data_IF_077846666240
#
_entry.id   IF_077846666240
#
_cell.length_a   1.000
_cell.length_b   1.000
_cell.length_c   1.000
_cell.angle_alpha   90.00
_cell.angle_beta   90.00
_cell.angle_gamma   90.00
#
_symmetry.space_group_name_H-M   'P 1'
#
loop_
_entity.id
_entity.type
_entity.pdbx_description
1 polymer ?
#
# COMPACT_ATOMS: atom_id res chain seq x y z
N UNK A 1 30.55 -1.87 14.25
CA UNK A 1 28.77 -2.21 13.58
C UNK A 1 28.46 -3.84 13.40
N UNK A 2 28.10 -3.99 13.96
CA UNK A 2 27.74 -5.58 13.42
C UNK A 2 26.64 -6.14 12.45
N UNK A 3 26.72 -6.73 11.36
CA UNK A 3 26.79 -6.69 10.21
C UNK A 3 24.97 -6.95 9.80
N UNK A 4 24.27 -7.42 10.96
CA UNK A 4 23.10 -7.78 11.06
C UNK A 4 22.17 -6.23 11.16
N UNK A 5 22.84 -5.85 12.17
CA UNK A 5 22.23 -4.58 12.45
C UNK A 5 22.15 -3.64 11.44
N UNK A 6 23.48 -3.46 10.84
CA UNK A 6 23.54 -2.91 9.03
C UNK A 6 22.46 -3.70 8.11
N UNK A 7 22.24 -4.58 8.11
CA UNK A 7 21.45 -5.48 7.01
C UNK A 7 19.77 -4.46 7.57
N UNK A 8 19.38 -5.05 8.79
CA UNK A 8 18.46 -4.44 9.26
C UNK A 8 18.20 -2.95 9.56
N UNK A 9 18.89 -2.30 9.43
CA UNK A 9 18.58 -0.76 8.78
C UNK A 9 18.45 -0.60 7.85
N UNK A 10 19.28 -1.14 6.71
CA UNK A 10 19.13 -1.44 5.27
C UNK A 10 17.43 -0.84 4.84
N UNK A 11 17.34 -2.63 4.99
CA UNK A 11 15.88 -3.40 4.81
C UNK A 11 14.49 -2.44 5.48
N UNK A 12 15.01 -1.64 6.63
CA UNK A 12 13.62 -1.05 7.31
C UNK A 12 13.43 0.04 6.03
N UNK A 13 14.78 1.18 6.00
CA UNK A 13 14.90 2.03 5.32
C UNK A 13 14.26 1.46 4.02
N UNK A 14 14.35 0.86 3.22
CA UNK A 14 14.17 0.61 2.02
C UNK A 14 12.54 -0.32 1.72
N UNK A 15 11.98 -0.80 2.90
CA UNK A 15 10.50 -1.09 3.22
C UNK A 15 9.65 -0.31 3.02
N UNK A 16 9.38 0.63 3.91
CA UNK A 16 9.32 1.62 3.81
C UNK A 16 8.09 2.52 2.32
N UNK A 17 9.12 2.59 1.44
CA UNK A 17 8.84 2.83 0.09
C UNK A 17 8.24 2.01 -1.17
N UNK A 18 9.46 0.85 -0.72
CA UNK A 18 8.85 -0.08 -1.55
C UNK A 18 7.62 -1.01 -1.71
N UNK A 19 7.07 -1.47 -0.75
CA UNK A 19 5.97 -1.61 -0.55
C UNK A 19 4.72 -1.51 -1.58
N UNK A 20 4.58 0.15 -1.37
CA UNK A 20 3.66 0.69 -1.89
C UNK A 20 4.37 0.36 -3.76
N UNK A 21 5.25 0.34 -3.63
CA UNK A 21 6.10 0.40 -5.27
C UNK A 21 5.78 -1.29 -5.87
N UNK A 22 6.03 -2.39 -5.24
CA UNK A 22 5.36 -3.30 -5.58
C UNK A 22 4.15 -3.94 -5.71
N UNK A 23 3.36 -3.50 -4.96
CA UNK A 23 1.46 -3.05 -5.10
C UNK A 23 1.54 -2.46 -6.53
N UNK A 24 1.54 -1.35 -6.89
CA UNK A 24 1.45 -0.76 -7.82
C UNK A 24 1.68 -1.19 -9.35
N UNK A 25 2.67 -1.76 -9.16
CA UNK A 25 3.56 -2.43 -10.20
C UNK A 25 3.01 -4.00 -10.51
N UNK A 26 2.48 -4.86 -9.59
CA UNK A 26 2.33 -5.77 -9.44
C UNK A 26 0.50 -5.55 -9.95
N UNK A 27 -0.33 -4.45 -9.50
CA UNK A 27 -1.51 -4.37 -10.15
C UNK A 27 -1.27 -3.55 -11.59
N UNK A 28 -1.06 -2.76 -12.17
CA UNK A 28 -0.65 -2.77 -13.35
C UNK A 28 -0.45 -4.06 -14.10
N UNK A 29 0.75 -5.62 -13.89
CA UNK A 29 0.93 -6.62 -14.39
C UNK A 29 -0.49 -6.64 -14.68
N UNK A 30 -0.90 -7.09 -13.36
CA UNK A 30 -2.80 -8.08 -13.48
C UNK A 30 -3.76 -7.40 -14.41
N UNK A 31 -3.85 -6.13 -14.65
CA UNK A 31 -4.15 -5.29 -15.23
C UNK A 31 -3.92 -5.86 -16.92
N UNK A 32 -2.62 -5.85 -16.85
CA UNK A 32 -2.03 -5.93 -18.09
C UNK A 32 -2.49 -7.73 -19.05
N UNK A 33 -2.31 -8.32 -17.57
CA UNK A 33 -2.95 -9.90 -18.07
C UNK A 33 -4.14 -9.80 -18.94
N UNK A 34 -4.96 -9.39 -17.93
CA UNK A 34 -6.66 -9.08 -18.12
C UNK A 34 -7.03 -8.23 -19.37
N UNK A 35 -6.40 -7.13 -19.61
CA UNK A 35 -7.04 -6.27 -20.62
C UNK A 35 -5.89 -6.37 -21.42
N UNK A 36 -4.71 -6.52 -21.95
CA UNK A 36 -3.95 -6.25 -22.63
C UNK A 36 -2.75 -5.15 -22.83
N UNK A 37 -1.93 -4.64 -23.50
CA UNK A 37 -0.88 -3.73 -23.71
C UNK A 37 -2.19 -2.15 -23.69
N UNK A 38 -1.93 -1.51 -22.50
CA UNK A 38 -2.61 -0.82 -22.06
C UNK A 38 -2.45 0.79 -23.26
N UNK A 39 -3.31 1.24 -23.42
CA UNK A 39 -3.85 2.79 -24.23
C UNK A 39 -3.33 4.01 -23.10
N UNK A 40 -3.20 5.03 -23.95
CA UNK A 40 -2.89 6.17 -22.71
C UNK A 40 -4.22 6.43 -21.88
N UNK A 41 -5.72 6.41 -22.61
CA UNK A 41 -6.60 6.73 -21.52
C UNK A 41 -6.74 5.60 -20.30
N UNK A 42 -6.34 4.38 -20.58
CA UNK A 42 -6.29 3.14 -19.76
C UNK A 42 -4.69 3.55 -18.43
N UNK A 43 -4.00 4.19 -19.31
CA UNK A 43 -2.76 4.46 -18.12
C UNK A 43 -3.39 5.66 -17.65
N UNK A 44 -3.87 6.60 -17.64
CA UNK A 44 -4.46 7.91 -17.31
C UNK A 44 -5.52 7.45 -16.21
N UNK A 45 -6.14 6.19 -16.44
CA UNK A 45 -7.26 6.00 -15.53
C UNK A 45 -6.81 5.71 -14.56
N UNK A 46 -5.41 4.39 -14.53
CA UNK A 46 -4.93 3.89 -13.57
C UNK A 46 -4.35 4.92 -12.60
N UNK A 47 -3.77 5.88 -13.39
CA UNK A 47 -2.74 6.81 -12.53
C UNK A 47 -3.66 7.73 -11.46
N UNK A 48 -4.98 8.43 -12.54
CA UNK A 48 -6.42 9.03 -11.44
C UNK A 48 -6.16 8.06 -10.58
N UNK A 49 -6.83 6.96 -10.70
CA UNK A 49 -7.46 6.05 -9.78
C UNK A 49 -6.68 6.77 -8.59
N UNK A 50 -5.36 6.22 -8.66
CA UNK A 50 -4.39 6.39 -7.52
C UNK A 50 -4.00 7.92 -6.81
N UNK A 51 -4.53 8.78 -7.71
CA UNK A 51 -4.77 9.92 -6.87
C UNK A 51 -5.61 10.06 -6.71
N UNK A 52 -6.50 9.96 -6.66
CA UNK A 52 -8.15 10.16 -6.17
C UNK A 52 -8.00 9.19 -5.00
N UNK A 53 -7.14 7.59 -4.75
CA UNK A 53 -6.94 7.17 -3.44
C UNK A 53 -6.50 8.13 -2.34
N UNK A 54 -5.25 8.51 -2.73
CA UNK A 54 -4.73 9.84 -2.01
C UNK A 54 -5.52 10.77 -1.84
N UNK A 55 -6.31 11.34 -2.44
CA UNK A 55 -6.92 12.43 -2.48
C UNK A 55 -7.73 12.01 -0.92
N UNK A 56 -8.46 10.78 -0.95
CA UNK A 56 -9.48 10.62 -0.43
C UNK A 56 -9.06 10.33 0.98
N UNK A 57 -7.84 9.54 1.34
CA UNK A 57 -7.07 9.15 2.28
C UNK A 57 -6.76 10.52 3.11
N UNK A 58 -5.98 11.30 2.29
CA UNK A 58 -5.46 12.95 3.02
C UNK A 58 -7.15 13.36 3.41
N UNK A 59 -8.21 13.25 2.65
CA UNK A 59 -9.20 14.00 2.98
C UNK A 59 -9.63 13.29 4.84
N UNK A 60 -9.33 12.22 4.84
CA UNK A 60 -9.79 11.59 5.70
C UNK A 60 -9.11 11.65 7.39
N UNK A 61 -8.09 11.50 6.77
CA UNK A 61 -6.91 11.92 7.90
C UNK A 61 -6.63 13.43 8.13
N UNK A 62 -6.29 14.17 7.71
CA UNK A 62 -6.07 15.60 7.62
C UNK A 62 -7.28 16.81 7.39
N UNK A 63 -8.72 16.11 7.31
CA UNK A 63 -9.98 16.60 7.09
C UNK A 63 -9.53 18.14 6.21
N UNK A 64 -8.64 18.14 5.60
CA UNK A 64 -8.29 19.23 4.20
C UNK A 64 -7.18 18.90 3.45
N UNK A 65 -7.58 18.93 2.07
CA UNK A 65 -6.64 19.01 1.63
C UNK A 65 -5.02 19.49 1.34
N UNK A 66 -5.17 20.40 2.21
CA UNK A 66 -4.29 21.82 2.30
C UNK A 66 -4.02 21.89 4.25
N UNK A 67 -3.69 20.93 4.51
CA UNK A 67 -3.63 21.01 6.06
C UNK A 67 -1.90 21.62 5.97
N UNK A 68 -1.36 21.74 6.88
CA UNK A 68 -0.10 22.23 7.19
C UNK A 68 0.05 21.31 7.90
N UNK A 69 0.92 20.29 8.07
CA UNK A 69 1.97 19.43 9.02
C UNK A 69 2.82 19.94 9.80
N UNK A 70 2.87 20.65 11.34
CA UNK A 70 4.20 20.79 11.87
C UNK A 70 4.69 19.40 12.14
N UNK A 71 6.08 19.66 11.71
CA UNK A 71 6.83 17.62 12.02
C UNK A 71 6.43 17.54 13.60
N UNK A 72 5.82 16.86 14.12
CA UNK A 72 6.55 16.06 15.65
C UNK A 72 7.43 15.34 15.76
N UNK A 73 8.72 15.50 15.91
CA UNK A 73 9.89 14.54 16.09
C UNK A 73 9.56 13.30 17.08
N UNK A 74 8.67 12.48 16.72
CA UNK A 74 9.01 11.34 17.58
C UNK A 74 7.96 9.54 17.05
N UNK A 75 9.02 9.53 15.61
CA UNK A 75 8.82 8.48 15.41
C UNK A 75 9.51 7.25 15.29
N UNK A 76 9.36 6.09 16.19
CA UNK A 76 9.81 5.36 16.67
C UNK A 76 9.75 4.06 15.40
N UNK A 77 10.49 4.15 14.50
CA UNK A 77 9.94 3.29 13.59
C UNK A 77 10.30 1.86 13.78
N UNK A 78 8.81 1.54 13.82
CA UNK A 78 8.66 -0.27 14.48
C UNK A 78 9.31 -1.36 12.98
N UNK A 79 10.36 -1.68 13.27
CA UNK A 79 11.30 -2.48 12.35
C UNK A 79 9.98 -3.61 11.91
N UNK A 80 8.95 -4.07 12.75
CA UNK A 80 8.12 -5.13 12.36
C UNK A 80 7.94 -5.01 10.59
N UNK A 81 8.16 -3.99 9.70
CA UNK A 81 7.13 -4.26 8.22
C UNK A 81 8.15 -4.46 7.23
N UNK A 82 9.09 -5.47 7.47
CA UNK A 82 10.46 -5.69 6.23
C UNK A 82 9.98 -6.33 4.73
N UNK A 83 8.87 -5.69 4.49
CA UNK A 83 7.83 -5.32 3.26
C UNK A 83 6.45 -5.80 4.03
N UNK A 84 5.71 -4.53 3.08
CA UNK A 84 4.46 -4.79 4.01
C UNK A 84 3.92 -5.99 3.40
N UNK A 85 4.20 -6.61 3.67
CA UNK A 85 3.73 -7.99 3.29
C UNK A 85 2.15 -8.39 3.08
N UNK A 86 1.30 -7.82 4.36
CA UNK A 86 0.28 -7.73 4.48
C UNK A 86 -0.42 -6.71 3.77
N UNK A 87 0.03 -5.30 3.57
CA UNK A 87 -0.51 -4.41 2.77
C UNK A 87 -0.20 -4.48 1.09
N UNK A 88 0.81 -5.14 1.07
CA UNK A 88 1.37 -5.29 -0.22
C UNK A 88 0.48 -6.52 -0.92
N UNK A 89 0.22 -7.92 -0.60
CA UNK A 89 -0.06 -8.90 -0.45
C UNK A 89 -1.60 -9.30 -0.81
N UNK A 90 -1.87 -7.85 0.66
CA UNK A 90 -4.13 -7.74 0.86
C UNK A 90 -4.29 -6.81 -0.74
N UNK A 91 -3.71 -5.78 -0.92
CA UNK A 91 -3.93 -5.07 -2.03
C UNK A 91 -3.61 -6.06 -3.61
N UNK A 92 -2.88 -6.34 -3.29
CA UNK A 92 -2.56 -7.56 -4.84
C UNK A 92 -4.21 -8.48 -4.65
N UNK A 93 -4.28 -9.19 -3.70
CA UNK A 93 -5.35 -10.24 -3.21
C UNK A 93 -6.46 -9.89 -3.83
N UNK A 94 -7.00 -8.24 -3.15
CA UNK A 94 -8.33 -7.88 -3.55
C UNK A 94 -8.39 -7.27 -4.47
N UNK A 95 -7.42 -6.66 -5.18
CA UNK A 95 -7.48 -6.49 -6.91
C UNK A 95 -7.79 -7.27 -7.84
N UNK A 96 -7.01 -8.52 -7.68
CA UNK A 96 -7.31 -9.68 -8.12
C UNK A 96 -8.47 -10.46 -8.36
N UNK A 97 -9.38 -10.66 -6.78
CA UNK A 97 -10.45 -10.74 -6.86
C UNK A 97 -11.34 -9.76 -7.74
N UNK A 98 -11.62 -8.72 -7.61
CA UNK A 98 -12.12 -7.46 -8.11
C UNK A 98 -12.45 -7.85 -9.79
N UNK A 99 -11.03 -7.80 -10.34
CA UNK A 99 -10.81 -8.04 -11.68
C UNK A 99 -11.46 -9.19 -12.03
N UNK A 100 -11.01 -10.92 -11.54
CA UNK A 100 -12.03 -11.68 -11.66
C UNK A 100 -13.69 -11.63 -11.41
N UNK A 101 -13.97 -10.78 -10.54
CA UNK A 101 -15.15 -10.64 -10.42
C UNK A 101 -15.85 -9.90 -11.40
N UNK A 102 -15.28 -8.58 -11.94
CA UNK A 102 -16.13 -7.57 -13.19
C UNK A 102 -15.69 -8.63 -14.44
N UNK A 103 -15.00 -9.37 -14.16
CA UNK A 103 -14.93 -10.22 -15.88
C UNK A 103 -16.34 -11.16 -16.20
N UNK A 104 -16.69 -11.86 -14.89
CA UNK A 104 -17.60 -12.79 -14.82
C UNK A 104 -19.26 -12.25 -14.65
N UNK A 105 -18.91 -11.01 -13.73
CA UNK A 105 -20.80 -10.49 -13.41
C UNK A 105 -21.09 -9.25 -13.91
N UNK A 106 -19.85 -8.59 -14.25
CA UNK A 106 -20.20 -7.13 -15.01
C UNK A 106 -19.16 -6.61 -15.14
N UNK A 107 -19.21 -6.59 -16.62
CA UNK A 107 -18.31 -6.24 -17.65
C UNK A 107 -17.83 -4.57 -17.40
N UNK A 108 -16.84 -4.23 -16.54
CA UNK A 108 -16.53 -2.77 -16.86
C UNK A 108 -15.98 -2.03 -18.12
N UNK A 109 -16.34 -1.14 -18.60
CA UNK A 109 -15.50 -0.30 -19.64
C UNK A 109 -13.74 -0.58 -18.86
N UNK A 110 -13.04 -0.53 -20.12
CA UNK A 110 -11.47 -0.73 -19.72
C UNK A 110 -10.82 0.17 -18.82
N UNK A 111 -11.25 1.63 -19.03
CA UNK A 111 -11.22 3.01 -18.75
C UNK A 111 -11.29 2.48 -17.41
N UNK A 112 -12.54 2.28 -16.90
CA UNK A 112 -13.40 2.41 -15.48
C UNK A 112 -12.12 1.10 -14.23
N UNK A 113 -11.33 0.15 -14.84
CA UNK A 113 -11.42 -0.83 -14.65
C UNK A 113 -10.11 -0.89 -14.20
N UNK A 114 -9.26 0.50 -14.92
CA UNK A 114 -7.99 0.75 -14.87
C UNK A 114 -7.91 2.10 -13.16
N UNK A 115 -8.73 2.74 -13.87
CA UNK A 115 -9.40 3.59 -12.46
C UNK A 115 -9.35 3.23 -10.94
N UNK A 116 -10.09 1.92 -11.20
CA UNK A 116 -10.77 1.38 -9.85
C UNK A 116 -9.64 0.29 -9.22
N UNK A 117 -8.59 -0.09 -9.78
CA UNK A 117 -7.58 -0.67 -9.49
C UNK A 117 -6.39 0.56 -8.98
N UNK A 118 -6.30 1.06 -9.80
CA UNK A 118 -5.29 2.25 -9.44
C UNK A 118 -5.86 2.65 -7.54
N UNK A 119 -6.90 3.22 -7.83
CA UNK A 119 -8.09 3.36 -6.49
C UNK A 119 -7.53 2.58 -5.49
N UNK A 120 -7.91 1.71 -5.36
CA UNK A 120 -7.94 0.07 -4.75
C UNK A 120 -6.60 -0.32 -4.39
N UNK A 121 -5.66 -0.59 -5.52
CA UNK A 121 -4.10 -1.08 -4.78
C UNK A 121 -4.16 0.32 -4.00
N UNK A 122 -4.20 1.82 -3.77
CA UNK A 122 -3.68 2.82 -2.88
C UNK A 122 -4.38 2.07 -1.98
N UNK A 123 -5.92 2.71 -1.78
CA UNK A 123 -6.42 2.91 -0.77
C UNK A 123 -6.54 1.55 0.71
N UNK A 124 -6.31 0.22 -0.37
CA UNK A 124 -5.90 -0.82 0.51
C UNK A 124 -4.84 -0.95 1.09
N UNK A 125 -3.99 -0.84 0.13
CA UNK A 125 -2.58 -0.75 1.03
C UNK A 125 -2.04 0.14 2.48
N UNK A 126 -2.66 0.93 1.72
CA UNK A 126 -2.61 2.04 3.01
C UNK A 126 -3.13 1.64 4.31
N UNK A 127 -4.49 1.63 4.00
CA UNK A 127 -5.76 0.50 5.11
C UNK A 127 -4.90 -0.15 5.75
N UNK A 128 -4.37 -1.15 4.79
CA UNK A 128 -3.72 -2.18 5.88
C UNK A 128 -2.52 -2.20 6.57
N UNK A 129 -1.71 -1.39 5.83
CA UNK A 129 -0.38 -0.69 6.71
C UNK A 129 -0.74 -0.26 8.07
N UNK A 130 -1.94 0.44 7.51
CA UNK A 130 -2.41 1.61 9.19
C UNK A 130 -2.91 0.54 10.38
N UNK A 131 -3.46 -0.48 9.93
CA UNK A 131 -3.94 -1.87 10.79
C UNK A 131 -2.38 -2.46 11.20
N UNK A 132 -1.54 -2.69 10.38
CA UNK A 132 0.19 -3.10 10.42
C UNK A 132 0.03 -2.64 11.99
N UNK A 133 0.69 -1.32 11.40
CA UNK A 133 0.95 -0.32 12.65
C UNK A 133 -0.19 -0.34 13.96
N UNK A 134 -1.12 -0.47 13.58
CA UNK A 134 -1.86 -0.20 15.02
C UNK A 134 -1.81 -1.43 16.31
N UNK A 135 -1.36 -3.13 15.18
CA UNK A 135 -1.29 -4.16 15.52
C UNK A 135 0.09 -4.25 16.39
N UNK A 136 0.98 -3.39 15.89
CA UNK A 136 2.46 -3.55 16.32
C UNK A 136 2.55 -2.37 17.86
N UNK A 137 1.67 -1.34 18.01
CA UNK A 137 1.81 -0.46 19.19
C UNK A 137 0.74 -0.97 20.16
N UNK A 138 -0.01 -2.28 19.87
CA UNK A 138 -1.06 -2.27 20.82
C UNK A 138 -0.59 -3.79 21.49
N UNK A 139 0.74 -4.67 20.91
CA UNK A 139 1.31 -5.43 21.25
C UNK A 139 2.46 -5.30 22.39
N UNK A 140 2.68 -5.22 23.33
CA UNK A 140 3.42 -5.11 24.75
C UNK A 140 4.55 -6.36 23.95
N UNK A 141 5.23 -5.32 24.03
CA UNK A 141 7.19 -6.15 23.93
C UNK A 141 7.13 -6.99 24.79
N UNK A 142 7.54 -8.06 25.02
CA UNK A 142 7.60 -9.03 25.27
C UNK A 142 8.90 -8.89 26.17
N UNK A 143 8.76 -8.02 27.38
CA UNK A 143 10.35 -7.62 27.77
C UNK A 143 11.05 -8.92 28.03
N UNK A 144 11.90 -9.27 27.21
CA UNK A 144 13.11 -10.25 27.76
C UNK A 144 14.08 -9.87 29.13
N UNK A 145 12.98 -9.95 30.17
CA UNK A 145 13.96 -9.52 31.73
C UNK A 145 14.81 -10.82 31.56
N UNK A 146 15.95 -10.17 31.95
CA UNK A 146 17.34 -11.00 32.86
C UNK A 146 16.69 -12.47 33.64
N UNK A 147 17.39 -13.48 32.98
CA UNK A 147 17.75 -14.20 33.80
C UNK A 147 19.10 -14.27 33.64
N UNK A 148 20.03 -14.00 34.87
CA UNK A 148 21.14 -13.78 34.89
C UNK A 148 22.08 -15.09 34.94
#
# INVERSE_FOLDING_TARGET
MDWDQRLAGNLTSESEAYGYTLTIWGMGALLINQYSTPNAVQVFSFVGGGLLGFAVLALLAFRSLFAREDPDENDQLIVASMIHFVGTGGALSIGYLLLEATRFYTPLPAAAGFLFAGFEATVVYNLLLLGETFLVRITPLVDTESTG
#
